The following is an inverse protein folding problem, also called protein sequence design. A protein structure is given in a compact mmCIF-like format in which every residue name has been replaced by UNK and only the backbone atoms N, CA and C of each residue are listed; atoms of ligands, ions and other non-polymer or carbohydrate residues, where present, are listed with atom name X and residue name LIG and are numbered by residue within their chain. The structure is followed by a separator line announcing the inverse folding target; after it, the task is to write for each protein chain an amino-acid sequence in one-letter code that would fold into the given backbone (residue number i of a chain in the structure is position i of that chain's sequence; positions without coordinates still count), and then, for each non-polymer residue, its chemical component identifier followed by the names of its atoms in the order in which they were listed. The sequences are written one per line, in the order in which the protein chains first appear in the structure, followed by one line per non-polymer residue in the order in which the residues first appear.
data_IF_384330905985
#
_entry.id   IF_384330905985
#
_cell.length_a   1.000
_cell.length_b   1.000
_cell.length_c   1.000
_cell.angle_alpha   90.00
_cell.angle_beta   90.00
_cell.angle_gamma   90.00
#
_symmetry.space_group_name_H-M   'P 1'
#
loop_
_entity.id
_entity.type
_entity.pdbx_description
1 polymer ?
#
# COMPACT_ATOMS: atom_id res chain seq x y z
N UNK A 1 -27.60 0.43 14.36
CA UNK A 1 -26.98 1.33 13.68
C UNK A 1 -25.60 0.59 13.47
N UNK A 2 -25.74 1.02 11.83
CA UNK A 2 -24.55 0.42 11.27
C UNK A 2 -22.96 0.79 11.50
N UNK A 3 -21.72 0.60 12.35
CA UNK A 3 -20.97 1.16 12.21
C UNK A 3 -20.56 2.22 10.67
N UNK A 4 -20.65 3.43 10.62
CA UNK A 4 -19.77 4.19 9.77
C UNK A 4 -18.77 4.06 9.66
N UNK A 5 -18.05 3.12 8.84
CA UNK A 5 -16.66 2.80 8.62
C UNK A 5 -16.41 3.82 7.54
N UNK A 6 -15.91 4.78 7.63
CA UNK A 6 -14.97 5.65 6.54
C UNK A 6 -13.90 5.02 6.32
N UNK A 7 -14.46 3.92 4.98
CA UNK A 7 -13.53 3.28 4.51
C UNK A 7 -12.59 4.04 3.41
N UNK A 8 -11.23 3.90 3.87
CA UNK A 8 -10.11 4.57 3.26
C UNK A 8 -10.07 4.82 1.94
N UNK A 9 -10.67 4.05 1.28
CA UNK A 9 -10.57 3.77 -0.28
C UNK A 9 -12.39 3.40 -0.56
N UNK A 10 -13.37 4.06 -1.74
CA UNK A 10 -14.69 3.44 -2.02
C UNK A 10 -14.33 1.88 -1.89
N UNK A 11 -15.39 0.87 -2.02
CA UNK A 11 -15.59 -0.59 -2.55
C UNK A 11 -15.03 -0.74 -3.62
N UNK A 12 -15.30 0.70 -4.86
CA UNK A 12 -15.02 0.06 -6.03
C UNK A 12 -13.66 0.30 -6.26
N UNK A 13 -12.90 1.52 -5.40
CA UNK A 13 -11.46 1.52 -5.70
C UNK A 13 -10.63 0.26 -5.03
N UNK A 14 -11.46 -0.19 -4.36
CA UNK A 14 -10.99 -1.75 -3.35
C UNK A 14 -10.62 -2.46 -4.42
N UNK A 15 -11.94 -2.80 -4.85
CA UNK A 15 -11.68 -3.78 -6.01
C UNK A 15 -11.54 -3.61 -7.40
N UNK A 16 -11.51 -2.27 -7.79
CA UNK A 16 -10.86 -2.13 -8.92
C UNK A 16 -9.27 -1.14 -8.63
N UNK A 17 -8.15 -1.29 -8.39
CA UNK A 17 -7.16 -0.83 -8.05
C UNK A 17 -6.58 -0.18 -9.55
N UNK A 18 -6.01 0.93 -9.61
CA UNK A 18 -5.21 1.37 -10.92
C UNK A 18 -4.46 0.17 -11.24
N UNK A 19 -3.79 -0.18 -10.35
CA UNK A 19 -2.57 -1.50 -11.14
C UNK A 19 -3.37 -2.23 -11.48
N UNK A 20 -4.36 -3.28 -11.44
CA UNK A 20 -5.59 -3.57 -12.14
C UNK A 20 -5.60 -3.14 -13.48
N UNK A 21 -6.28 -1.73 -13.70
CA UNK A 21 -6.64 -1.50 -14.76
C UNK A 21 -5.29 -1.54 -15.69
N UNK A 22 -4.55 -1.31 -15.19
CA UNK A 22 -2.78 -1.29 -16.28
C UNK A 22 -2.29 -2.67 -16.40
N UNK A 23 -2.54 -3.61 -16.04
CA UNK A 23 -2.65 -5.12 -16.45
C UNK A 23 -1.80 -5.91 -15.45
N UNK A 24 -1.39 -5.26 -13.91
CA UNK A 24 -0.46 -5.87 -12.85
C UNK A 24 -1.36 -6.96 -12.56
N UNK A 25 -0.98 -8.28 -12.49
CA UNK A 25 -1.61 -9.28 -11.74
C UNK A 25 -2.22 -9.22 -9.92
N UNK A 26 -2.77 -9.31 -10.07
CA UNK A 26 -2.90 -9.56 -8.53
C UNK A 26 -2.01 -9.88 -7.23
N UNK A 27 -1.62 -11.01 -7.42
CA UNK A 27 -0.62 -11.89 -6.68
C UNK A 27 0.46 -11.23 -7.04
N UNK A 28 0.79 -10.49 -7.99
CA UNK A 28 2.19 -9.40 -8.23
C UNK A 28 1.63 -8.46 -7.43
N UNK A 29 0.65 -7.48 -7.55
CA UNK A 29 0.37 -6.54 -6.34
C UNK A 29 0.38 -6.79 -5.25
N UNK A 30 0.46 -7.93 -4.43
CA UNK A 30 0.24 -8.28 -3.12
C UNK A 30 1.38 -8.49 -3.03
N UNK A 31 2.43 -9.09 -3.42
CA UNK A 31 3.88 -9.67 -3.26
C UNK A 31 4.58 -8.37 -3.09
N UNK A 32 3.93 -7.37 -4.47
CA UNK A 32 5.23 -5.83 -3.81
C UNK A 32 3.94 -4.89 -2.58
N UNK A 33 3.55 -5.19 -2.36
CA UNK A 33 2.26 -4.52 -1.44
C UNK A 33 3.70 -5.14 -0.03
N UNK A 34 3.28 -6.57 0.10
CA UNK A 34 3.81 -7.01 1.36
C UNK A 34 5.71 -6.69 1.34
N UNK A 35 6.62 -6.67 0.08
CA UNK A 35 7.84 -6.23 -0.01
C UNK A 35 8.04 -5.08 0.45
N UNK A 36 7.05 -4.08 0.01
CA UNK A 36 7.06 -3.07 0.40
C UNK A 36 7.01 -2.46 1.85
N UNK A 37 5.91 -3.18 2.28
CA UNK A 37 5.74 -3.26 4.01
C UNK A 37 7.01 -3.59 4.36
N UNK A 38 7.77 -5.05 4.18
CA UNK A 38 8.86 -5.32 4.46
C UNK A 38 10.08 -4.13 4.61
N UNK A 39 10.06 -3.45 3.66
CA UNK A 39 11.25 -2.37 3.75
C UNK A 39 10.81 -1.68 4.07
N UNK A 40 9.74 -1.02 4.42
CA UNK A 40 9.76 0.37 5.54
C UNK A 40 9.83 -0.17 7.13
N UNK A 41 9.67 -1.74 7.22
CA UNK A 41 10.17 -2.08 8.59
C UNK A 41 11.72 -2.15 8.53
N UNK A 42 12.12 -2.77 7.64
CA UNK A 42 13.98 -2.43 7.83
C UNK A 42 14.49 -1.31 7.81
N UNK A 43 13.94 -0.48 7.14
CA UNK A 43 14.67 1.13 7.00
C UNK A 43 13.59 1.79 8.31
N UNK A 44 12.97 1.07 9.09
CA UNK A 44 12.60 1.50 10.41
C UNK A 44 13.61 1.65 11.63
N UNK A 45 13.92 -0.02 11.48
CA UNK A 45 14.68 -0.66 12.07
C UNK A 45 16.39 -0.31 12.20
N UNK A 46 16.75 0.44 10.72
CA UNK A 46 18.03 0.92 10.84
C UNK A 46 18.20 2.27 11.05
N UNK A 47 17.08 3.22 10.77
CA UNK A 47 17.12 4.99 11.61
C UNK A 47 16.46 4.55 12.56
N UNK A 48 16.36 3.94 13.78
CA UNK A 48 16.02 3.49 14.92
C UNK A 48 14.44 4.38 15.09
N UNK A 49 13.45 3.90 14.24
CA UNK A 49 12.38 4.74 14.43
C UNK A 49 11.22 3.76 15.35
N UNK A 50 10.55 4.48 16.02
CA UNK A 50 9.64 3.89 17.11
C UNK A 50 8.63 3.54 15.53
N UNK A 51 7.97 2.02 16.52
CA UNK A 51 6.86 1.64 15.94
C UNK A 51 5.80 2.30 15.30
N UNK A 52 5.23 2.88 15.91
CA UNK A 52 3.98 3.84 15.47
C UNK A 52 4.22 4.50 14.28
N UNK A 53 5.75 5.05 13.90
CA UNK A 53 5.91 5.71 12.72
C UNK A 53 6.08 4.99 11.82
N UNK A 54 6.72 3.68 11.74
CA UNK A 54 6.66 2.52 10.76
C UNK A 54 5.47 2.29 10.60
N UNK A 55 4.39 1.43 11.48
CA UNK A 55 3.12 1.41 11.61
C UNK A 55 2.13 2.57 10.25
N UNK A 56 2.82 3.88 10.95
CA UNK A 56 2.19 5.25 9.85
C UNK A 56 2.68 4.95 8.61
N UNK A 57 3.85 4.79 8.52
CA UNK A 57 4.45 4.89 7.05
C UNK A 57 3.86 3.46 6.35
N UNK A 58 3.79 2.30 6.86
CA UNK A 58 2.92 1.17 6.21
C UNK A 58 1.36 1.59 5.74
N UNK A 59 0.69 2.10 6.54
CA UNK A 59 -0.52 2.50 6.42
C UNK A 59 -0.78 3.50 5.18
N UNK A 60 -0.12 4.86 5.09
CA UNK A 60 0.48 5.59 3.43
C UNK A 60 0.83 4.41 3.03
N UNK A 61 1.92 4.05 2.87
CA UNK A 61 2.18 2.59 1.58
C UNK A 61 1.14 2.25 1.19
N UNK A 62 0.64 1.96 1.92
CA UNK A 62 -0.95 0.71 1.38
C UNK A 62 -1.97 2.30 1.12
N UNK A 63 -1.89 3.37 1.41
CA UNK A 63 -3.22 3.99 1.06
C UNK A 63 -2.54 4.35 -0.16
N UNK A 64 -1.59 4.65 -0.64
CA UNK A 64 -0.82 5.21 -2.17
C UNK A 64 -1.15 4.57 -3.19
N UNK A 65 -1.18 2.95 -3.07
CA UNK A 65 -1.40 1.79 -4.05
C UNK A 65 -3.13 2.02 -4.24
N UNK A 66 -3.83 2.58 -3.43
CA UNK A 66 -4.74 2.72 -3.53
C UNK A 66 -5.16 3.46 -4.74
N UNK A 67 -4.22 4.44 -4.76
CA UNK A 67 -4.84 5.83 -5.88
C UNK A 67 -3.84 6.01 -6.96
N UNK A 68 -2.56 5.52 -6.81
CA UNK A 68 -1.95 5.37 -7.91
C UNK A 68 -1.57 3.89 -7.73
N UNK A 69 -0.55 4.09 -9.58
CA UNK A 69 -0.48 2.63 -10.60
C UNK A 69 0.71 2.22 -10.00
N UNK A 70 1.21 1.14 -9.95
CA UNK A 70 2.75 0.55 -9.34
C UNK A 70 3.23 1.29 -10.89
N UNK A 71 2.76 0.84 -12.52
CA UNK A 71 3.21 1.13 -13.39
C UNK A 71 3.39 2.44 -13.68
N UNK A 72 2.83 3.21 -13.03
CA UNK A 72 3.34 5.18 -13.06
C UNK A 72 4.34 5.33 -11.75
N UNK A 73 4.65 4.33 -11.14
CA UNK A 73 5.29 5.00 -9.64
C UNK A 73 6.06 3.42 -9.50
N UNK A 74 7.37 3.27 -10.23
CA UNK A 74 8.66 1.89 -10.11
C UNK A 74 8.80 1.85 -8.87
N UNK A 75 8.51 1.12 -7.76
CA UNK A 75 9.44 0.67 -6.64
C UNK A 75 10.73 -0.23 -7.13
N UNK A 76 11.28 1.15 -7.45
CA UNK A 76 12.90 0.93 -7.94
C UNK A 76 13.70 -0.13 -8.77
N UNK A 77 12.62 -0.52 -9.86
CA UNK A 77 13.91 -0.82 -10.67
C UNK A 77 13.49 -0.65 -12.09
#
# INVERSE_FOLDING_TARGET
MTPTFYPLASLSQIEKTPSRADGIPEDLEEDLRAYGCKLIHEAGILLKQKQVAVATAQILFQRFWYVSSMKTFGIGI
#
